data_IF_000426799150
#
_entry.id   IF_000426799150
#
_cell.length_a   1.000
_cell.length_b   1.000
_cell.length_c   1.000
_cell.angle_alpha   90.00
_cell.angle_beta   90.00
_cell.angle_gamma   90.00
#
_symmetry.space_group_name_H-M   'P 1'
#
loop_
_entity.id
_entity.type
_entity.pdbx_description
1 polymer ?
#
# COMPACT_ATOMS: atom_id res chain seq x y z
N UNK A 1 55.96 32.38 -22.40
CA UNK A 1 56.15 33.32 -20.82
C UNK A 1 54.54 33.81 -21.04
N UNK A 2 53.32 32.66 -20.50
CA UNK A 2 53.26 31.99 -19.53
C UNK A 2 53.35 32.90 -18.39
N UNK A 3 52.11 34.19 -17.58
CA UNK A 3 51.64 33.52 -17.33
C UNK A 3 50.75 33.96 -16.29
N UNK A 4 49.56 34.99 -17.75
CA UNK A 4 48.03 35.60 -17.10
C UNK A 4 47.08 34.53 -16.75
N UNK A 5 47.27 33.83 -15.58
CA UNK A 5 46.87 32.82 -15.00
C UNK A 5 45.38 33.53 -14.33
N UNK A 6 44.27 34.10 -15.16
CA UNK A 6 42.99 34.62 -14.61
C UNK A 6 42.76 33.99 -13.18
N UNK A 7 43.22 34.29 -12.36
CA UNK A 7 42.10 33.98 -10.97
C UNK A 7 41.06 33.79 -11.33
N UNK A 8 40.34 32.91 -11.16
CA UNK A 8 38.77 32.74 -10.80
C UNK A 8 38.38 33.25 -9.67
N UNK A 9 37.63 34.24 -9.81
CA UNK A 9 37.13 35.26 -9.04
C UNK A 9 36.31 34.36 -8.26
N UNK A 10 36.08 33.45 -7.97
CA UNK A 10 35.35 32.66 -7.14
C UNK A 10 35.42 32.81 -5.85
N UNK A 11 34.52 33.77 -5.71
CA UNK A 11 34.02 34.21 -4.23
C UNK A 11 34.22 33.78 -3.09
N UNK A 12 34.67 32.93 -2.68
CA UNK A 12 34.30 32.17 -1.32
C UNK A 12 33.35 33.00 -0.18
N UNK A 13 32.12 32.54 -0.62
CA UNK A 13 31.70 32.82 0.50
C UNK A 13 31.47 32.34 1.75
N UNK A 14 32.30 33.15 2.62
CA UNK A 14 32.14 32.94 4.02
C UNK A 14 31.55 32.32 4.80
N UNK A 15 31.36 31.20 4.35
CA UNK A 15 30.64 30.20 5.16
C UNK A 15 31.40 29.48 5.64
N UNK A 16 31.76 29.34 7.01
CA UNK A 16 32.76 28.35 8.01
C UNK A 16 31.75 26.94 7.78
N UNK A 17 32.31 26.16 7.44
CA UNK A 17 32.00 24.75 6.67
C UNK A 17 31.68 23.75 8.51
N UNK A 18 31.88 24.13 9.52
CA UNK A 18 30.96 23.46 10.79
C UNK A 18 29.82 23.64 10.72
N UNK A 19 29.01 24.84 10.63
CA UNK A 19 27.68 24.96 11.25
C UNK A 19 26.59 24.26 9.62
N UNK A 20 27.48 23.70 8.42
CA UNK A 20 27.12 23.36 8.02
C UNK A 20 26.56 21.58 7.46
N UNK A 21 28.23 21.34 8.30
CA UNK A 21 28.22 19.45 8.71
C UNK A 21 27.13 19.09 9.69
N UNK A 22 27.17 20.33 10.98
CA UNK A 22 26.41 20.07 11.87
C UNK A 22 24.72 19.79 11.76
N UNK A 23 24.65 20.64 10.91
CA UNK A 23 23.21 20.97 10.23
C UNK A 23 22.95 19.54 9.27
N UNK A 24 23.45 19.20 8.30
CA UNK A 24 23.65 18.30 7.97
C UNK A 24 23.60 16.84 8.29
N UNK A 25 24.43 16.68 9.39
CA UNK A 25 24.91 15.56 10.15
C UNK A 25 23.16 15.08 10.97
N UNK A 26 22.41 16.22 11.45
CA UNK A 26 21.27 16.60 12.23
C UNK A 26 20.25 15.57 10.66
N UNK A 27 20.46 16.35 9.82
CA UNK A 27 19.20 15.95 9.00
C UNK A 27 19.22 14.48 8.51
N UNK A 28 20.76 14.26 8.34
CA UNK A 28 20.82 12.84 7.98
C UNK A 28 20.56 12.02 8.69
N UNK A 29 20.13 12.27 10.07
CA UNK A 29 20.11 11.36 11.36
C UNK A 29 18.79 11.13 11.35
N UNK A 30 17.73 12.66 11.41
CA UNK A 30 16.56 12.76 10.92
C UNK A 30 15.61 11.80 10.00
N UNK A 31 16.22 12.25 9.07
CA UNK A 31 15.59 12.11 7.55
C UNK A 31 15.95 10.14 7.63
N UNK A 32 16.97 9.42 8.17
CA UNK A 32 16.84 8.13 8.31
C UNK A 32 16.40 7.47 9.14
N UNK A 33 16.02 7.83 10.62
CA UNK A 33 14.75 7.37 11.57
C UNK A 33 13.49 7.65 10.94
N UNK A 34 13.00 8.92 10.52
CA UNK A 34 11.86 9.24 9.90
C UNK A 34 11.54 8.04 8.37
N UNK A 35 11.84 7.80 7.79
CA UNK A 35 12.73 6.54 6.70
C UNK A 35 12.55 5.10 7.65
N UNK A 36 13.11 4.81 8.14
CA UNK A 36 12.61 3.49 8.98
C UNK A 36 11.58 3.56 9.60
N UNK A 37 11.12 4.59 10.14
CA UNK A 37 9.61 4.47 10.78
C UNK A 37 8.52 4.35 9.78
N UNK A 38 8.63 5.02 8.89
CA UNK A 38 7.81 4.79 7.36
C UNK A 38 7.96 3.67 6.97
N UNK A 39 9.21 3.03 6.43
CA UNK A 39 9.18 1.84 5.77
C UNK A 39 8.61 0.55 6.77
N UNK A 40 8.96 1.22 7.93
CA UNK A 40 8.40 -0.66 8.93
C UNK A 40 6.77 -0.39 8.92
N UNK A 41 6.42 1.16 8.96
CA UNK A 41 4.62 0.67 8.82
C UNK A 41 3.75 0.24 7.46
N UNK A 42 4.76 0.73 6.49
CA UNK A 42 4.64 0.53 4.97
C UNK A 42 4.77 -1.33 5.01
N UNK A 43 5.55 -1.75 5.53
CA UNK A 43 6.07 -3.22 5.43
C UNK A 43 4.59 -3.66 6.49
N UNK A 44 4.52 -3.33 7.56
CA UNK A 44 2.90 -3.74 8.41
C UNK A 44 2.00 -3.79 7.54
N UNK A 45 1.82 -2.93 7.12
CA UNK A 45 0.29 -2.43 6.06
C UNK A 45 0.35 -3.52 4.92
N UNK A 46 1.31 -3.75 4.11
CA UNK A 46 1.49 -4.79 2.99
C UNK A 46 1.64 -5.91 3.42
N UNK A 47 2.17 -6.50 4.45
CA UNK A 47 1.99 -7.74 5.05
C UNK A 47 0.59 -8.31 5.25
N UNK A 48 -0.25 -7.43 6.23
CA UNK A 48 -1.08 -7.41 6.33
C UNK A 48 -2.12 -7.28 5.42
N UNK A 49 -2.15 -7.19 4.31
CA UNK A 49 -3.07 -7.54 3.15
C UNK A 49 -2.21 -8.63 2.20
N UNK A 50 -1.46 -8.74 2.46
CA UNK A 50 -1.13 -10.33 1.61
C UNK A 50 -1.51 -10.98 2.87
N UNK A 51 -1.66 -11.24 3.84
CA UNK A 51 -2.46 -12.30 4.95
C UNK A 51 -3.56 -12.27 4.72
N UNK A 52 -4.40 -11.45 4.82
CA UNK A 52 -5.71 -10.59 4.38
C UNK A 52 -5.79 -11.87 2.96
N UNK A 53 -5.13 -11.36 1.74
CA UNK A 53 -5.70 -11.96 0.48
C UNK A 53 -5.16 -13.52 0.47
N UNK A 54 -4.24 -14.15 1.06
CA UNK A 54 -4.27 -15.33 1.55
C UNK A 54 -5.24 -15.91 2.03
N UNK A 55 -5.69 -15.42 3.38
CA UNK A 55 -6.85 -16.08 4.12
C UNK A 55 -8.23 -16.32 3.09
N UNK A 56 -8.52 -15.68 2.49
CA UNK A 56 -9.62 -15.29 1.73
C UNK A 56 -9.35 -16.29 0.25
N UNK A 57 -8.50 -16.81 -0.12
CA UNK A 57 -8.30 -17.88 -0.74
C UNK A 57 -8.29 -18.68 -0.21
N UNK A 58 -7.84 -18.96 1.08
CA UNK A 58 -7.62 -20.15 1.18
C UNK A 58 -9.33 -20.66 1.72
N UNK A 59 -10.00 -19.85 2.22
CA UNK A 59 -11.36 -19.94 2.51
C UNK A 59 -12.22 -20.24 1.57
N UNK A 60 -11.82 -19.70 0.39
CA UNK A 60 -12.71 -19.87 -1.04
C UNK A 60 -12.56 -21.23 -1.39
N UNK A 61 -11.06 -21.58 -1.38
CA UNK A 61 -10.63 -22.68 -1.42
C UNK A 61 -11.17 -24.25 -0.63
N UNK A 62 -11.27 -23.92 0.58
CA UNK A 62 -11.63 -24.69 1.40
C UNK A 62 -13.29 -25.15 1.47
N UNK A 63 -14.21 -24.06 0.65
CA UNK A 63 -15.74 -24.22 0.62
C UNK A 63 -15.93 -24.49 -0.40
N UNK A 64 -15.26 -24.24 -1.49
CA UNK A 64 -15.18 -24.88 -3.01
C UNK A 64 -15.25 -26.45 -2.92
N UNK A 65 -13.67 -26.90 -2.06
CA UNK A 65 -13.82 -28.36 -1.93
C UNK A 65 -14.83 -29.17 -1.04
N UNK A 66 -15.22 -28.70 0.04
CA UNK A 66 -16.68 -28.93 0.45
C UNK A 66 -18.14 -29.04 -0.22
N UNK A 67 -18.33 -28.31 -0.81
CA UNK A 67 -19.01 -28.09 -2.39
C UNK A 67 -18.97 -29.03 -3.58
N UNK A 68 -17.95 -30.21 -3.34
CA UNK A 68 -17.60 -31.11 -4.44
C UNK A 68 -17.72 -32.17 -4.04
N UNK A 69 -17.75 -32.30 -2.33
CA UNK A 69 -18.16 -33.56 -1.52
C UNK A 69 -19.49 -33.45 -1.24
N UNK A 70 -20.20 -32.61 -1.70
CA UNK A 70 -21.82 -32.47 -1.58
C UNK A 70 -22.58 -33.68 -2.27
N UNK A 71 -23.47 -33.71 -1.85
CA UNK A 71 -24.75 -35.13 -2.47
C UNK A 71 -25.73 -34.17 -3.01
N UNK A 72 -25.76 -32.79 -3.99
CA UNK A 72 -26.47 -31.98 -4.53
C UNK A 72 -26.31 -31.95 -5.87
N UNK A 73 -27.18 -31.55 -6.37
CA UNK A 73 -27.05 -31.34 -8.03
C UNK A 73 -25.73 -30.61 -8.96
N UNK A 74 -25.05 -31.52 -9.82
CA UNK A 74 -24.07 -30.48 -10.57
C UNK A 74 -24.58 -29.27 -10.21
N UNK A 75 -25.75 -28.95 -11.15
CA UNK A 75 -26.13 -27.31 -10.97
C UNK A 75 -25.75 -26.47 -10.04
N UNK A 76 -26.28 -27.34 -8.91
CA UNK A 76 -25.78 -26.20 -7.74
C UNK A 76 -25.32 -26.29 -7.14
N UNK A 77 -24.21 -27.05 -6.99
CA UNK A 77 -22.32 -27.19 -6.82
C UNK A 77 -22.26 -25.85 -7.79
N UNK A 78 -22.67 -26.15 -9.34
CA UNK A 78 -21.99 -24.92 -10.29
C UNK A 78 -22.64 -23.55 -9.94
N UNK A 79 -23.37 -23.33 -9.20
CA UNK A 79 -24.08 -22.14 -8.93
C UNK A 79 -23.33 -21.44 -7.71
N UNK A 80 -23.24 -22.63 -6.50
CA UNK A 80 -22.82 -22.32 -5.28
C UNK A 80 -21.29 -21.71 -5.73
N UNK A 81 -20.51 -22.36 -6.31
CA UNK A 81 -19.12 -21.88 -6.65
C UNK A 81 -19.20 -20.44 -7.16
N UNK A 82 -19.65 -20.42 -7.95
CA UNK A 82 -19.88 -18.92 -9.02
C UNK A 82 -20.30 -17.84 -7.43
N UNK A 83 -21.41 -18.10 -6.86
CA UNK A 83 -21.58 -16.64 -5.65
C UNK A 83 -20.42 -17.05 -4.99
N UNK A 84 -19.84 -18.05 -4.55
CA UNK A 84 -18.74 -18.09 -3.68
C UNK A 84 -17.58 -16.94 -4.12
N UNK A 85 -17.22 -17.36 -5.49
CA UNK A 85 -16.12 -16.23 -6.29
C UNK A 85 -16.89 -14.74 -6.49
N UNK A 86 -18.22 -14.60 -6.98
CA UNK A 86 -18.62 -13.68 -6.77
C UNK A 86 -18.62 -12.60 -5.29
N UNK A 87 -18.46 -13.95 -4.60
CA UNK A 87 -18.43 -12.59 -2.95
C UNK A 87 -17.34 -12.30 -2.67
N UNK A 88 -16.00 -13.47 -2.68
CA UNK A 88 -14.84 -13.64 -2.43
C UNK A 88 -14.31 -12.46 -2.98
N UNK A 89 -14.38 -11.86 -4.26
CA UNK A 89 -14.27 -10.88 -5.74
C UNK A 89 -14.41 -9.44 -4.88
N UNK A 90 -15.87 -9.35 -4.22
CA UNK A 90 -16.30 -8.58 -3.98
C UNK A 90 -15.84 -7.95 -2.31
N UNK A 91 -16.05 -9.25 -2.03
CA UNK A 91 -15.26 -8.45 -0.68
C UNK A 91 -13.64 -8.28 -0.40
N UNK A 92 -12.95 -8.52 -1.23
CA UNK A 92 -11.75 -8.17 -1.89
C UNK A 92 -11.55 -6.64 -2.05
N UNK A 93 -12.29 -6.52 -2.85
CA UNK A 93 -12.65 -4.73 -3.48
C UNK A 93 -13.18 -4.29 -2.66
N UNK A 94 -14.05 -4.12 -1.73
CA UNK A 94 -14.14 -3.79 -0.68
C UNK A 94 -13.34 -3.04 0.38
N UNK A 95 -12.27 -4.05 0.82
CA UNK A 95 -10.67 -4.48 1.18
C UNK A 95 -10.07 -3.56 1.02
N UNK A 96 -9.74 -3.51 -0.53
CA UNK A 96 -8.78 -2.27 -1.34
C UNK A 96 -9.33 -0.47 -1.21
N UNK A 97 -10.49 -1.26 -1.19
CA UNK A 97 -11.34 0.45 -1.53
C UNK A 97 -11.02 1.24 -0.37
N UNK A 98 -11.55 0.57 1.08
CA UNK A 98 -10.93 0.86 2.17
C UNK A 98 -9.70 1.29 2.40
N UNK A 99 -8.80 0.39 2.10
CA UNK A 99 -7.32 0.50 2.04
C UNK A 99 -6.65 2.08 1.31
N UNK A 100 -7.05 2.34 0.25
CA UNK A 100 -6.91 3.26 -0.46
C UNK A 100 -7.17 4.18 -0.12
N UNK A 101 -8.32 4.42 1.12
CA UNK A 101 -8.18 5.84 1.75
C UNK A 101 -9.78 6.37 1.21
N UNK A 102 -10.30 5.90 0.27
CA UNK A 102 -11.80 6.86 -0.64
C UNK A 102 -12.50 7.17 0.53
N UNK A 103 -12.42 6.58 1.42
CA UNK A 103 -13.36 7.00 2.82
C UNK A 103 -13.38 8.10 3.06
N UNK A 104 -12.06 9.02 3.21
CA UNK A 104 -11.40 10.18 3.41
C UNK A 104 -11.60 11.12 2.18
N UNK A 105 -12.35 11.08 1.38
CA UNK A 105 -12.13 12.15 -0.18
C UNK A 105 -13.96 12.37 -0.18
N UNK A 106 -14.93 11.46 0.44
CA UNK A 106 -16.07 12.09 0.50
C UNK A 106 -16.67 10.92 1.26
N UNK A 107 -17.68 11.05 2.92
CA UNK A 107 -18.09 10.19 3.42
C UNK A 107 -19.48 9.82 2.66
N UNK A 108 -20.19 10.71 1.51
CA UNK A 108 -21.10 10.35 0.39
C UNK A 108 -20.82 9.22 -0.19
N UNK A 109 -19.45 8.99 -0.85
CA UNK A 109 -19.78 7.84 -1.86
C UNK A 109 -19.54 6.31 -1.58
N UNK A 110 -18.54 6.50 -0.23
CA UNK A 110 -18.55 5.04 0.22
C UNK A 110 -19.17 4.02 0.21
N UNK A 111 -20.74 4.66 0.42
CA UNK A 111 -21.94 3.36 1.06
C UNK A 111 -22.63 3.43 -0.72
N UNK A 112 -22.90 3.93 -1.44
CA UNK A 112 -23.73 4.57 -2.57
C UNK A 112 -22.56 3.28 -3.49
N UNK A 113 -21.81 3.02 -3.67
CA UNK A 113 -21.06 1.54 -4.32
C UNK A 113 -21.75 0.60 -4.29
N UNK A 114 -22.00 0.32 -2.52
CA UNK A 114 -22.61 -0.94 -2.28
C UNK A 114 -24.69 -0.41 -2.75
N UNK A 115 -25.50 0.90 -2.56
CA UNK A 115 -26.78 1.19 -2.59
C UNK A 115 -27.05 1.02 -4.29
N UNK A 116 -26.37 0.23 -5.58
CA UNK A 116 -26.63 0.88 -6.76
C UNK A 116 -27.59 -0.19 -7.06
N UNK A 117 -28.77 -0.31 -6.23
CA UNK A 117 -29.73 -1.33 -6.28
C UNK A 117 -30.93 -0.84 -5.29
N UNK A 118 -31.44 -0.03 -5.79
CA UNK A 118 -32.94 0.43 -5.09
C UNK A 118 -33.80 1.00 -6.30
#
# INVERSE_FOLDING_TARGET
DEYELAQPRIRKLGMEPAPYLAFTSVLGFLLGFRTSQAFSRFWGGASAVYELTGGLYMAASNLMAFAHHGQASRDEIESFKQTIARLMSLLSAMMLTHLEGTDAMSPETGYDLLDLGS
#
